data_IF_553843313758
#
_entry.id   IF_553843313758
#
_cell.length_a   1.000
_cell.length_b   1.000
_cell.length_c   1.000
_cell.angle_alpha   90.00
_cell.angle_beta   90.00
_cell.angle_gamma   90.00
#
_symmetry.space_group_name_H-M   'P 1'
#
loop_
_entity.id
_entity.type
_entity.pdbx_description
1 polymer ?
#
# COMPACT_ATOMS: atom_id res chain seq x y z
N UNK A 1 4.46 -24.05 8.02
CA UNK A 1 4.42 -22.98 7.13
C UNK A 1 5.28 -21.96 7.48
N UNK A 2 4.90 -21.53 5.74
CA UNK A 2 5.91 -20.05 5.42
C UNK A 2 5.61 -19.17 6.15
N UNK A 3 7.06 -18.59 7.04
CA UNK A 3 6.65 -16.89 7.65
C UNK A 3 7.10 -16.28 6.94
N UNK A 4 6.48 -14.92 7.16
CA UNK A 4 6.71 -14.01 6.61
C UNK A 4 7.04 -12.65 7.71
N UNK A 5 8.22 -11.73 7.25
CA UNK A 5 8.76 -10.71 7.80
C UNK A 5 7.54 -9.77 7.51
N UNK A 6 7.25 -9.31 6.64
CA UNK A 6 6.32 -8.17 6.27
C UNK A 6 5.07 -8.92 5.29
N UNK A 7 3.88 -8.42 5.47
CA UNK A 7 2.77 -8.30 4.57
C UNK A 7 2.63 -6.82 4.24
N UNK A 8 2.61 -6.54 3.22
CA UNK A 8 2.01 -5.57 2.32
C UNK A 8 1.25 -5.52 1.47
N UNK A 9 -0.08 -4.94 1.66
CA UNK A 9 -1.14 -4.99 1.09
C UNK A 9 -1.75 -3.69 0.23
N UNK A 10 -1.44 -4.19 -1.23
CA UNK A 10 -1.49 -3.14 -1.84
C UNK A 10 -3.14 -2.50 -2.03
N UNK A 11 -3.52 -1.40 -2.27
CA UNK A 11 -4.98 -0.82 -2.11
C UNK A 11 -5.26 0.45 -3.01
N UNK A 12 -6.38 -0.04 -3.68
CA UNK A 12 -6.94 1.38 -4.43
C UNK A 12 -7.54 2.24 -3.20
N UNK A 13 -7.49 3.54 -3.34
CA UNK A 13 -8.37 4.47 -2.39
C UNK A 13 -9.78 4.38 -2.61
N UNK A 14 -10.37 3.23 -2.38
CA UNK A 14 -11.94 2.99 -2.76
C UNK A 14 -12.64 1.99 -1.33
N UNK A 15 -13.55 2.21 -0.92
CA UNK A 15 -14.54 1.34 0.18
C UNK A 15 -14.02 0.04 -0.14
N UNK A 16 -14.10 -0.06 -1.47
CA UNK A 16 -14.35 -1.79 -1.59
C UNK A 16 -13.06 -2.39 -1.56
N UNK A 17 -12.14 -1.70 -2.09
CA UNK A 17 -10.14 -1.82 -1.74
C UNK A 17 -10.13 -1.99 0.04
N UNK A 18 -10.62 -0.91 0.19
CA UNK A 18 -10.56 -1.13 1.84
C UNK A 18 -11.24 -2.23 2.68
N UNK A 19 -12.54 -2.62 2.20
CA UNK A 19 -13.16 -3.95 2.76
C UNK A 19 -12.43 -5.34 1.93
N UNK A 20 -11.61 -5.39 1.16
CA UNK A 20 -10.98 -6.36 0.51
C UNK A 20 -9.67 -6.19 1.89
N UNK A 21 -8.97 -5.15 2.03
CA UNK A 21 -7.72 -5.32 3.37
C UNK A 21 -8.63 -5.94 4.64
N UNK A 22 -9.93 -5.50 5.35
CA UNK A 22 -10.35 -5.86 6.06
C UNK A 22 -10.55 -7.97 6.13
N UNK A 23 -10.77 -8.82 5.17
CA UNK A 23 -10.97 -9.58 4.84
C UNK A 23 -9.32 -10.35 4.72
N UNK A 24 -8.55 -9.53 4.32
CA UNK A 24 -7.39 -10.15 4.27
C UNK A 24 -6.60 -10.21 5.77
N UNK A 25 -6.86 -9.39 6.60
CA UNK A 25 -6.39 -9.23 7.54
C UNK A 25 -7.47 -9.72 8.95
N UNK A 26 -8.67 -10.28 9.02
CA UNK A 26 -9.29 -11.48 9.15
C UNK A 26 -8.81 -12.68 8.59
N UNK A 27 -8.34 -13.10 7.53
CA UNK A 27 -7.49 -14.34 7.70
C UNK A 27 -6.50 -14.58 7.38
N UNK A 28 -5.63 -13.72 8.16
CA UNK A 28 -4.25 -13.58 8.52
C UNK A 28 -4.35 -13.90 10.25
N UNK A 29 -5.24 -12.80 10.75
CA UNK A 29 -5.01 -12.84 12.08
C UNK A 29 -5.99 -14.02 13.16
N UNK A 30 -7.25 -14.07 12.79
CA UNK A 30 -8.09 -15.46 13.33
C UNK A 30 -7.85 -16.51 12.40
N UNK A 31 -7.78 -17.24 10.76
CA UNK A 31 -7.74 -17.95 10.60
C UNK A 31 -6.72 -18.99 10.07
N UNK A 32 -5.52 -17.35 10.27
CA UNK A 32 -4.19 -17.90 10.61
C UNK A 32 -3.76 -18.81 9.30
N UNK A 33 -4.08 -18.43 8.32
CA UNK A 33 -3.61 -18.86 6.79
C UNK A 33 -2.46 -18.43 6.63
N UNK A 34 -1.69 -17.36 7.08
CA UNK A 34 -0.11 -17.10 6.94
C UNK A 34 0.22 -16.33 8.19
N UNK A 35 1.43 -16.77 8.93
CA UNK A 35 2.10 -16.08 9.73
C UNK A 35 2.91 -14.98 9.48
N UNK A 36 2.86 -13.62 10.02
CA UNK A 36 3.41 -12.37 9.74
C UNK A 36 3.47 -11.71 10.59
N UNK A 37 5.35 -11.23 10.75
CA UNK A 37 5.23 -10.28 11.96
C UNK A 37 5.00 -8.87 11.92
N UNK A 38 5.09 -8.28 10.80
CA UNK A 38 4.41 -7.03 10.67
C UNK A 38 3.09 -7.08 9.29
N UNK A 39 2.10 -5.98 9.41
CA UNK A 39 0.72 -6.44 7.86
C UNK A 39 0.31 -5.11 8.16
N UNK A 40 0.01 -4.09 7.17
CA UNK A 40 -0.55 -3.43 6.93
C UNK A 40 -0.60 -3.07 5.27
N UNK A 41 -0.82 -1.47 4.68
CA UNK A 41 -1.93 -1.59 3.48
C UNK A 41 -0.59 -0.40 3.03
N UNK A 42 -0.53 -0.30 2.03
CA UNK A 42 -0.53 0.76 1.43
C UNK A 42 -0.99 1.59 0.27
N UNK A 43 -1.53 2.08 0.19
CA UNK A 43 -2.84 3.18 -0.81
C UNK A 43 -2.46 3.69 -1.77
N UNK A 44 -2.53 2.90 -3.21
CA UNK A 44 -2.21 3.12 -4.31
C UNK A 44 -2.92 4.26 -4.95
N UNK A 45 -2.30 4.98 -5.75
CA UNK A 45 -3.21 6.05 -6.92
C UNK A 45 -4.19 6.37 -6.13
N UNK A 46 -3.56 7.79 -4.92
CA UNK A 46 -4.57 8.34 -4.20
C UNK A 46 -4.55 9.50 -4.95
N UNK A 47 -5.60 10.17 -5.06
CA UNK A 47 -5.93 11.79 -5.58
C UNK A 47 -5.99 12.83 -4.53
N UNK A 48 -6.75 12.25 -3.34
CA UNK A 48 -7.73 12.83 -2.34
C UNK A 48 -8.36 12.13 -1.48
N UNK A 49 -8.19 12.38 -0.13
CA UNK A 49 -9.05 11.44 0.64
C UNK A 49 -8.27 10.84 2.52
N UNK A 50 -6.95 11.14 2.07
CA UNK A 50 -6.19 10.71 3.09
C UNK A 50 -7.06 10.77 4.70
N UNK A 51 -7.72 11.55 4.62
CA UNK A 51 -8.10 11.26 6.35
C UNK A 51 -9.12 10.84 6.14
N UNK A 52 -9.85 10.54 5.11
CA UNK A 52 -11.25 9.59 5.14
C UNK A 52 -10.25 7.82 5.14
N UNK A 53 -9.48 7.82 4.36
CA UNK A 53 -8.81 5.98 4.65
C UNK A 53 -8.06 6.06 5.42
N UNK A 54 -7.35 7.11 6.15
CA UNK A 54 -7.16 6.80 7.49
C UNK A 54 -8.24 6.61 8.84
N UNK A 55 -9.06 7.35 8.85
CA UNK A 55 -10.39 6.96 9.98
C UNK A 55 -10.97 5.77 9.39
N UNK A 56 -10.93 5.15 7.87
CA UNK A 56 -11.06 4.24 7.92
C UNK A 56 -10.63 2.52 8.31
N UNK A 57 -9.04 2.94 7.74
CA UNK A 57 -8.06 1.84 8.27
C UNK A 57 -8.31 1.81 9.51
N UNK A 58 -7.81 2.92 10.45
CA UNK A 58 -8.36 2.79 12.20
C UNK A 58 -9.44 1.85 11.99
N UNK A 59 -10.59 2.09 11.71
CA UNK A 59 -12.13 1.41 12.70
C UNK A 59 -11.93 0.09 12.13
N UNK A 60 -10.71 -0.66 10.97
CA UNK A 60 -10.69 -2.13 10.80
C UNK A 60 -9.27 -2.26 11.83
N UNK A 61 -8.35 -1.73 12.08
CA UNK A 61 -7.30 -1.47 13.03
C UNK A 61 -6.36 -2.21 11.99
N UNK A 62 -6.19 -1.66 10.58
CA UNK A 62 -5.27 -2.13 9.78
C UNK A 62 -4.21 -0.81 9.54
N UNK A 63 -2.64 -1.57 9.66
CA UNK A 63 -1.58 -0.31 9.77
C UNK A 63 -1.73 0.18 8.32
N UNK A 64 -1.32 1.29 8.17
CA UNK A 64 -0.77 2.03 6.99
C UNK A 64 0.49 2.53 7.02
N UNK A 65 0.78 1.77 5.78
CA UNK A 65 2.45 1.85 5.80
C UNK A 65 2.96 3.27 4.55
N UNK A 66 1.63 3.71 3.72
CA UNK A 66 1.63 4.65 3.39
C UNK A 66 0.79 5.12 2.12
N UNK A 67 1.07 6.52 1.11
CA UNK A 67 0.22 6.86 0.61
C UNK A 67 1.09 7.00 -0.90
N UNK A 68 0.57 6.07 -1.69
CA UNK A 68 1.66 6.39 -2.98
C UNK A 68 0.34 7.67 -3.94
N UNK A 69 0.58 8.84 -4.29
CA UNK A 69 0.36 9.18 -5.26
C UNK A 69 -0.55 8.65 -6.83
N UNK A 70 -1.50 9.45 -7.09
CA UNK A 70 -1.67 9.38 -8.75
C UNK A 70 -0.74 10.11 -9.55
N UNK A 71 0.17 9.36 -10.10
CA UNK A 71 1.47 10.10 -10.51
C UNK A 71 1.36 9.31 -12.42
N UNK A 72 1.17 11.13 -13.31
CA UNK A 72 1.13 10.52 -14.59
C UNK A 72 2.35 9.91 -15.43
N UNK A 73 3.31 10.34 -15.02
CA UNK A 73 4.93 10.42 -15.13
C UNK A 73 4.55 8.34 -15.18
N UNK A 74 4.50 7.53 -14.17
CA UNK A 74 4.25 6.42 -14.04
C UNK A 74 3.41 5.37 -14.89
N UNK A 75 2.24 6.39 -15.21
CA UNK A 75 1.18 5.54 -16.82
C UNK A 75 1.93 5.46 -17.63
N UNK A 76 2.69 6.75 -17.94
CA UNK A 76 3.26 6.98 -19.48
C UNK A 76 4.44 6.10 -19.72
N UNK A 77 5.39 5.68 -18.57
CA UNK A 77 6.57 4.92 -18.63
C UNK A 77 5.80 3.30 -18.51
N UNK A 78 4.86 3.03 -17.72
CA UNK A 78 4.74 1.99 -18.02
C UNK A 78 3.33 1.95 -19.58
N UNK A 79 2.86 2.82 -19.90
CA UNK A 79 2.82 2.31 -21.23
C UNK A 79 3.44 2.04 -22.69
N UNK A 80 4.38 2.25 -22.28
CA UNK A 80 5.59 2.31 -23.56
C UNK A 80 6.77 1.27 -23.42
N UNK A 81 6.35 0.61 -21.68
CA UNK A 81 7.07 -0.96 -21.26
C UNK A 81 8.78 0.27 -20.94
N UNK A 82 8.58 1.34 -20.69
CA UNK A 82 10.06 2.28 -19.80
C UNK A 82 10.26 1.45 -18.40
N UNK A 83 11.08 1.51 -17.74
CA UNK A 83 11.87 1.08 -16.82
C UNK A 83 11.22 2.14 -15.75
N UNK A 84 10.51 1.72 -14.50
CA UNK A 84 10.47 2.83 -13.72
C UNK A 84 11.37 3.20 -12.94
N UNK A 85 12.14 2.78 -13.18
CA UNK A 85 13.67 2.59 -12.23
C UNK A 85 14.23 4.20 -12.47
N UNK A 86 13.93 4.40 -14.19
CA UNK A 86 14.37 6.01 -14.91
C UNK A 86 13.25 6.31 -14.45
N UNK A 87 12.38 6.79 -13.58
CA UNK A 87 11.48 7.99 -13.39
C UNK A 87 12.72 9.05 -12.62
N UNK A 88 11.67 10.33 -12.94
CA UNK A 88 12.11 11.48 -12.57
C UNK A 88 12.49 11.90 -11.04
N UNK A 89 13.12 12.10 -10.45
CA UNK A 89 13.59 11.96 -9.15
C UNK A 89 12.77 12.78 -8.51
N UNK A 90 11.73 13.95 -8.93
CA UNK A 90 10.52 14.91 -8.21
C UNK A 90 9.62 13.96 -8.77
N UNK A 91 9.21 12.69 -9.39
CA UNK A 91 8.23 11.82 -9.34
C UNK A 91 7.45 11.28 -7.65
N UNK A 92 6.36 11.99 -7.74
CA UNK A 92 5.72 11.89 -6.30
C UNK A 92 5.46 10.87 -5.98
N UNK A 93 5.24 9.74 -6.90
CA UNK A 93 5.05 8.55 -6.20
C UNK A 93 6.20 7.41 -6.27
N UNK A 94 7.23 8.23 -6.75
CA UNK A 94 8.88 7.55 -6.47
C UNK A 94 9.49 7.82 -5.07
N UNK A 95 8.99 9.38 -4.61
CA UNK A 95 9.41 10.36 -3.56
C UNK A 95 8.66 9.40 -2.17
N UNK A 96 7.07 9.15 -2.38
CA UNK A 96 6.59 8.37 -1.27
C UNK A 96 6.97 6.81 -1.47
N UNK A 97 7.08 5.96 -2.15
CA UNK A 97 7.34 4.57 -2.42
C UNK A 97 8.93 4.85 -1.67
N UNK A 98 9.90 5.75 -1.46
CA UNK A 98 11.08 5.74 -1.19
C UNK A 98 10.83 6.11 0.36
N UNK A 99 10.01 7.19 0.99
CA UNK A 99 9.58 7.39 2.23
C UNK A 99 8.88 6.02 2.94
N UNK A 100 7.68 5.48 2.11
CA UNK A 100 7.48 3.92 2.03
C UNK A 100 8.17 3.18 3.55
N UNK A 101 9.32 2.97 2.16
CA UNK A 101 10.49 1.61 1.94
C UNK A 101 10.80 1.97 3.33
N UNK A 102 11.91 3.25 3.89
CA UNK A 102 12.29 3.75 4.84
C UNK A 102 11.95 3.26 6.26
N UNK A 103 10.61 3.54 6.20
CA UNK A 103 9.59 3.68 7.68
C UNK A 103 8.87 2.14 7.76
N UNK A 104 9.20 1.01 6.72
CA UNK A 104 8.38 -0.34 6.85
C UNK A 104 9.11 -1.00 7.50
N UNK A 105 10.39 -1.06 8.52
CA UNK A 105 11.47 -1.46 9.36
C UNK A 105 11.07 -2.97 9.62
N UNK A 106 11.03 -3.36 7.87
CA UNK A 106 10.82 -5.38 8.56
C UNK A 106 12.05 -5.76 7.34
#
# INVERSE_FOLDING_TARGET
MSELDCLIMLSDASARGLRTVALLKEMVEERHVVHCRKMGVVFNRVQSGEDVLARSAGQIGVEIFGYVPQDPSVASYDLVGRSLAELPLDSAALEAVRGIVDNLGC
#
